data_IF_820467069387
#
_entry.id   IF_820467069387
#
_cell.length_a   1.000
_cell.length_b   1.000
_cell.length_c   1.000
_cell.angle_alpha   90.00
_cell.angle_beta   90.00
_cell.angle_gamma   90.00
#
_symmetry.space_group_name_H-M   'P 1'
#
loop_
_entity.id
_entity.type
_entity.pdbx_description
1 polymer ?
#
# COMPACT_ATOMS: atom_id res chain seq x y z
N UNK A 1 44.83 -33.79 9.61
CA UNK A 1 44.36 -33.49 8.87
C UNK A 1 43.00 -32.52 9.11
N UNK A 2 43.65 -31.29 9.35
CA UNK A 2 42.21 -29.82 9.58
C UNK A 2 41.62 -30.04 8.20
N UNK A 3 40.42 -29.63 8.03
CA UNK A 3 39.49 -28.98 9.04
C UNK A 3 38.94 -27.90 8.15
N UNK A 4 37.91 -26.89 7.84
CA UNK A 4 37.28 -26.04 7.47
C UNK A 4 36.55 -25.89 6.22
N UNK A 5 35.40 -26.26 6.28
CA UNK A 5 33.85 -26.02 5.89
C UNK A 5 33.94 -24.71 5.55
N UNK A 6 33.62 -24.33 4.43
CA UNK A 6 32.68 -23.51 3.62
C UNK A 6 32.86 -22.40 4.16
N UNK A 7 33.08 -20.85 4.28
CA UNK A 7 32.21 -19.51 3.81
C UNK A 7 30.82 -19.76 3.53
N UNK A 8 29.75 -19.92 4.18
CA UNK A 8 29.09 -19.48 3.40
C UNK A 8 28.08 -18.16 3.92
N UNK A 9 28.01 -17.18 2.88
CA UNK A 9 27.71 -15.60 3.45
C UNK A 9 26.26 -15.76 3.51
N UNK A 10 25.86 -14.85 4.76
CA UNK A 10 24.85 -14.31 5.33
C UNK A 10 23.90 -14.55 4.74
N UNK A 11 23.03 -15.65 5.53
CA UNK A 11 21.48 -16.02 5.12
C UNK A 11 21.15 -14.96 6.39
N UNK A 12 20.66 -13.59 5.96
CA UNK A 12 20.13 -12.61 6.72
C UNK A 12 18.63 -13.27 6.92
N UNK A 13 17.28 -12.98 7.47
CA UNK A 13 16.17 -12.53 7.06
C UNK A 13 15.75 -12.43 6.23
N UNK A 14 15.14 -13.08 4.90
CA UNK A 14 14.91 -12.22 4.08
C UNK A 14 13.50 -11.93 4.75
N UNK A 15 13.04 -10.59 4.76
CA UNK A 15 11.84 -9.56 5.04
C UNK A 15 10.79 -10.16 4.47
N UNK A 16 9.43 -10.61 4.79
CA UNK A 16 8.41 -11.47 4.51
C UNK A 16 8.08 -10.85 2.89
N UNK A 17 8.62 -9.39 2.53
CA UNK A 17 8.42 -8.83 1.10
C UNK A 17 9.86 -8.13 0.88
N UNK A 18 9.99 -7.76 0.18
CA UNK A 18 11.17 -6.40 -0.32
C UNK A 18 10.42 -5.32 -0.66
N UNK A 19 11.53 -4.00 -0.59
CA UNK A 19 11.30 -3.00 -0.90
C UNK A 19 10.84 -2.32 -2.65
N UNK A 20 11.20 -3.09 -3.37
CA UNK A 20 10.45 -3.28 -4.75
C UNK A 20 9.03 -3.85 -4.76
N UNK A 21 9.25 -5.36 -3.97
CA UNK A 21 7.62 -5.33 -3.69
C UNK A 21 6.43 -4.64 -3.24
N UNK A 22 7.06 -3.87 -2.31
CA UNK A 22 6.62 -2.72 -1.29
C UNK A 22 5.79 -1.24 -1.99
N UNK A 23 6.82 -1.31 -3.52
CA UNK A 23 6.54 0.05 -4.06
C UNK A 23 5.71 -0.56 -5.27
N UNK A 24 6.17 -1.71 -5.43
CA UNK A 24 5.24 -2.23 -6.49
C UNK A 24 3.42 -2.21 -5.99
N UNK A 25 3.29 -2.77 -4.88
CA UNK A 25 2.29 -2.47 -3.89
C UNK A 25 1.13 -1.18 -4.04
N UNK A 26 2.21 -0.53 -3.88
CA UNK A 26 2.19 1.29 -3.38
C UNK A 26 1.33 1.22 -5.05
N UNK A 27 2.25 1.31 -5.70
CA UNK A 27 1.84 2.21 -6.88
C UNK A 27 0.32 1.47 -7.50
N UNK A 28 0.36 -0.13 -7.32
CA UNK A 28 -0.77 -0.85 -7.65
C UNK A 28 -2.31 -0.24 -6.90
N UNK A 29 -1.99 0.44 -5.86
CA UNK A 29 -2.79 0.38 -5.01
C UNK A 29 -3.22 2.11 -5.81
N UNK A 30 -1.76 3.18 -5.83
CA UNK A 30 -2.45 4.29 -6.42
C UNK A 30 -2.67 4.85 -7.75
N UNK A 31 -2.36 3.86 -8.41
CA UNK A 31 -2.51 3.61 -10.21
C UNK A 31 -3.95 3.12 -10.64
N UNK A 32 -4.06 1.84 -10.39
CA UNK A 32 -5.63 1.15 -10.54
C UNK A 32 -6.44 0.85 -9.44
N UNK A 33 -6.00 0.53 -8.29
CA UNK A 33 -7.16 0.22 -7.37
C UNK A 33 -7.77 1.35 -7.07
N UNK A 34 -7.22 2.48 -6.37
CA UNK A 34 -7.54 3.38 -5.54
C UNK A 34 -8.58 4.26 -6.82
N UNK A 35 -8.42 4.24 -7.64
CA UNK A 35 -9.09 5.51 -8.77
C UNK A 35 -9.99 4.20 -9.55
N UNK A 36 -10.41 2.96 -9.87
CA UNK A 36 -11.43 1.99 -10.21
C UNK A 36 -11.93 1.80 -8.86
N UNK A 37 -12.01 1.84 -7.61
CA UNK A 37 -12.66 1.91 -6.71
C UNK A 37 -13.43 2.80 -6.69
N UNK A 38 -12.87 4.17 -6.96
CA UNK A 38 -13.67 5.65 -6.78
C UNK A 38 -14.63 5.60 -7.63
N UNK A 39 -14.04 5.29 -8.59
CA UNK A 39 -14.98 5.94 -9.82
C UNK A 39 -16.39 4.58 -9.92
N UNK A 40 -16.42 3.19 -9.62
CA UNK A 40 -16.97 2.52 -9.41
C UNK A 40 -17.86 2.87 -8.36
N UNK A 41 -17.69 3.60 -7.13
CA UNK A 41 -18.29 4.01 -5.88
C UNK A 41 -19.33 5.10 -6.52
N UNK A 42 -18.90 6.07 -7.82
CA UNK A 42 -19.09 7.22 -8.28
C UNK A 42 -20.47 6.52 -9.04
N UNK A 43 -20.17 5.70 -9.96
CA UNK A 43 -21.12 5.27 -10.48
C UNK A 43 -22.56 4.35 -10.05
N UNK A 44 -22.02 3.69 -8.83
CA UNK A 44 -23.20 2.69 -8.04
C UNK A 44 -24.04 4.00 -7.53
N UNK A 45 -23.37 5.04 -7.46
CA UNK A 45 -23.83 6.73 -6.75
C UNK A 45 -25.02 7.29 -7.76
N UNK A 46 -24.73 7.49 -9.07
CA UNK A 46 -25.54 7.87 -9.99
C UNK A 46 -26.45 7.27 -10.65
N UNK A 47 -26.60 5.88 -10.63
CA UNK A 47 -27.40 5.25 -10.90
C UNK A 47 -28.70 4.70 -9.70
N UNK A 48 -28.15 4.47 -8.51
CA UNK A 48 -29.08 4.40 -7.19
C UNK A 48 -29.66 5.96 -7.32
N UNK A 49 -29.15 7.19 -7.21
CA UNK A 49 -30.00 8.12 -6.73
C UNK A 49 -30.92 8.53 -8.41
N UNK A 50 -30.94 7.58 -9.28
CA UNK A 50 -31.30 7.69 -10.44
C UNK A 50 -32.88 7.14 -9.80
N UNK A 51 -32.60 5.95 -9.71
CA UNK A 51 -33.49 4.62 -8.92
C UNK A 51 -34.46 5.16 -8.10
N UNK A 52 -34.18 6.06 -7.07
CA UNK A 52 -34.63 6.58 -5.71
C UNK A 52 -35.49 7.66 -6.52
N UNK A 53 -35.03 8.24 -7.06
CA UNK A 53 -36.06 9.60 -8.04
C UNK A 53 -36.97 9.07 -8.80
N UNK A 54 -37.02 8.35 -9.54
CA UNK A 54 -38.05 7.30 -10.08
C UNK A 54 -39.23 6.71 -9.15
N UNK A 55 -38.49 6.37 -8.01
CA UNK A 55 -39.69 5.53 -6.79
C UNK A 55 -40.40 6.74 -6.48
N UNK A 56 -39.76 7.72 -6.14
CA UNK A 56 -40.11 8.99 -5.46
C UNK A 56 -41.60 10.36 -6.23
N UNK A 57 -41.15 9.70 -7.62
CA UNK A 57 -42.24 10.08 -8.55
C UNK A 57 -43.88 9.68 -8.89
N UNK A 58 -44.38 8.65 -8.10
CA UNK A 58 -45.16 8.00 -8.72
C UNK A 58 -47.01 8.69 -8.40
N UNK A 59 -46.89 9.19 -7.27
CA UNK A 59 -47.88 9.58 -6.77
C UNK A 59 -48.35 10.58 -5.92
N UNK A 60 -46.93 11.39 -5.53
CA UNK A 60 -47.11 12.42 -4.89
C UNK A 60 -47.08 11.47 -3.00
N UNK A 61 -46.93 10.65 -2.50
CA UNK A 61 -46.65 10.01 -1.31
C UNK A 61 -45.27 8.94 -1.46
N UNK A 62 -44.75 9.00 -3.15
CA UNK A 62 -43.33 8.39 -2.79
C UNK A 62 -43.73 6.63 -2.91
N UNK A 63 -42.74 5.43 -3.89
CA UNK A 63 -43.28 4.31 -3.12
C UNK A 63 -42.26 4.00 -2.01
N UNK A 64 -43.31 2.99 -0.72
CA UNK A 64 -42.34 2.96 0.32
C UNK A 64 -40.58 2.20 0.23
N UNK A 65 -40.39 1.70 -0.69
CA UNK A 65 -39.32 1.22 -1.68
C UNK A 65 -38.08 2.21 -1.98
N UNK A 66 -38.84 3.71 -2.11
CA UNK A 66 -37.73 4.83 -2.44
C UNK A 66 -37.10 5.07 -1.37
N UNK A 67 -37.72 4.72 0.41
CA UNK A 67 -37.19 5.25 1.40
C UNK A 67 -35.65 3.95 2.30
N UNK A 68 -36.19 2.67 1.38
CA UNK A 68 -35.69 1.78 1.89
C UNK A 68 -34.22 2.05 0.99
N UNK A 69 -34.61 1.90 -0.24
CA UNK A 69 -33.21 2.31 -1.28
C UNK A 69 -32.57 3.07 -1.08
N UNK A 70 -33.28 4.32 -0.92
CA UNK A 70 -32.14 5.79 -0.01
C UNK A 70 -31.15 5.35 0.99
N UNK A 71 -31.90 4.96 1.78
CA UNK A 71 -31.01 4.37 3.18
C UNK A 71 -29.93 3.64 2.78
N UNK A 72 -30.30 2.17 2.05
CA UNK A 72 -29.11 1.51 1.66
C UNK A 72 -27.50 2.03 0.57
N UNK A 73 -28.61 3.45 -0.23
CA UNK A 73 -27.14 3.71 -0.68
C UNK A 73 -26.68 4.94 -0.05
N UNK A 74 -27.25 5.70 0.87
CA UNK A 74 -26.43 6.10 1.90
C UNK A 74 -25.31 5.31 2.57
N UNK A 75 -25.93 4.10 2.99
CA UNK A 75 -24.65 3.52 3.90
C UNK A 75 -23.95 2.93 2.62
N UNK A 76 -23.83 2.47 1.76
CA UNK A 76 -23.01 2.16 0.87
C UNK A 76 -22.21 3.48 0.18
N UNK A 77 -22.56 4.13 0.16
CA UNK A 77 -21.48 5.27 -0.10
C UNK A 77 -20.74 5.61 1.31
N UNK A 78 -21.25 5.56 2.18
CA UNK A 78 -20.30 5.58 3.86
C UNK A 78 -19.03 4.79 3.79
N UNK A 79 -19.72 3.44 3.34
CA UNK A 79 -18.87 2.14 3.18
C UNK A 79 -17.37 2.35 2.33
N UNK A 80 -18.10 3.03 0.69
CA UNK A 80 -17.30 3.21 -0.25
C UNK A 80 -16.16 4.51 0.21
N UNK A 81 -16.47 5.01 0.89
CA UNK A 81 -15.75 6.18 0.82
C UNK A 81 -15.02 6.01 2.60
N UNK A 82 -15.03 4.83 3.20
CA UNK A 82 -14.32 4.26 3.97
C UNK A 82 -13.46 3.25 3.56
N UNK A 83 -13.89 2.55 2.84
CA UNK A 83 -12.85 1.54 1.99
C UNK A 83 -11.71 2.70 0.90
N UNK A 84 -12.04 3.87 0.37
CA UNK A 84 -10.95 4.60 -0.15
C UNK A 84 -10.11 5.04 0.64
N UNK A 85 -10.96 5.59 1.90
CA UNK A 85 -9.83 6.49 2.54
C UNK A 85 -9.06 5.17 3.43
N UNK A 86 -9.14 4.04 3.75
CA UNK A 86 -8.31 3.04 4.11
C UNK A 86 -6.96 2.68 2.97
N UNK A 87 -7.67 1.98 1.61
CA UNK A 87 -6.84 2.44 0.90
C UNK A 87 -5.88 3.30 0.76
N UNK A 88 -5.92 4.52 0.54
CA UNK A 88 -5.13 5.81 0.93
C UNK A 88 -3.64 5.83 2.58
N UNK A 89 -4.87 5.37 3.37
CA UNK A 89 -3.81 4.36 4.52
C UNK A 89 -2.85 3.48 4.30
N UNK A 90 -3.23 2.73 3.68
CA UNK A 90 -2.88 1.57 3.02
C UNK A 90 -1.18 1.57 2.35
N UNK A 91 -1.47 2.56 1.29
CA UNK A 91 -0.88 3.31 0.24
C UNK A 91 0.53 4.06 1.34
N UNK A 92 0.32 4.83 2.30
CA UNK A 92 0.76 5.35 2.68
C UNK A 92 1.49 4.25 3.72
N UNK A 93 1.21 3.70 4.46
CA UNK A 93 1.45 2.79 5.78
C UNK A 93 2.83 2.21 4.92
N UNK A 94 2.69 1.32 3.27
CA UNK A 94 3.31 0.76 2.85
C UNK A 94 5.01 1.41 2.28
N UNK A 95 4.71 3.07 1.86
CA UNK A 95 5.42 3.65 1.70
C UNK A 95 6.64 4.14 2.44
N UNK A 96 5.92 4.25 3.65
CA UNK A 96 6.90 4.71 5.49
C UNK A 96 7.15 3.67 5.76
N UNK A 97 7.05 2.39 5.65
CA UNK A 97 7.49 0.98 5.89
C UNK A 97 9.01 0.91 4.90
N UNK A 98 8.59 0.86 3.51
CA UNK A 98 9.85 1.15 2.45
C UNK A 98 10.68 2.04 2.98
N UNK A 99 10.71 3.17 3.20
CA UNK A 99 11.58 4.10 3.42
C UNK A 99 12.30 3.58 4.61
N UNK A 100 11.49 3.66 5.89
CA UNK A 100 12.20 2.99 6.93
C UNK A 100 13.24 2.09 7.11
N UNK A 101 12.80 1.06 5.90
CA UNK A 101 13.67 -0.73 6.08
C UNK A 101 14.54 0.31 5.39
N UNK A 102 14.64 1.14 4.18
CA UNK A 102 16.19 1.39 3.23
C UNK A 102 16.90 1.82 3.83
N UNK A 103 15.97 3.01 5.04
CA UNK A 103 17.27 3.84 6.06
C UNK A 103 17.87 2.59 7.08
N UNK A 104 17.67 1.75 7.09
CA UNK A 104 18.27 1.11 8.19
C UNK A 104 19.00 0.32 7.32
N UNK A 105 18.90 0.10 6.63
CA UNK A 105 19.87 -1.11 5.60
C UNK A 105 21.18 0.13 5.22
N UNK A 106 21.27 1.73 4.90
CA UNK A 106 22.13 2.43 4.51
C UNK A 106 22.29 2.34 5.58
N UNK A 107 22.33 2.92 7.17
CA UNK A 107 23.10 2.89 8.14
C UNK A 107 23.82 1.64 9.04
N UNK A 108 23.05 0.64 8.58
CA UNK A 108 23.69 -1.00 8.93
C UNK A 108 24.93 -0.88 8.14
N UNK A 109 24.90 -0.35 6.50
CA UNK A 109 25.75 -0.65 5.80
C UNK A 109 27.30 0.32 5.99
N UNK A 110 26.41 1.31 6.47
CA UNK A 110 27.89 2.28 6.86
C UNK A 110 28.64 1.90 8.50
N UNK A 111 27.65 1.62 8.91
CA UNK A 111 28.20 0.53 10.26
C UNK A 111 29.52 -0.16 9.91
N UNK A 112 29.01 -1.29 9.22
CA UNK A 112 29.91 -2.25 8.61
C UNK A 112 30.74 -1.81 7.87
N UNK A 113 30.84 -0.41 7.22
CA UNK A 113 32.09 0.00 6.61
C UNK A 113 33.15 0.33 7.80
N UNK A 114 32.34 1.27 8.79
CA UNK A 114 32.75 2.15 9.49
C UNK A 114 34.40 0.51 10.15
N UNK A 115 33.31 -0.54 10.49
CA UNK A 115 34.23 -1.11 11.30
C UNK A 115 35.09 -2.15 10.58
N UNK A 116 34.81 -2.38 8.92
CA UNK A 116 35.93 -3.21 8.22
C UNK A 116 37.50 -2.32 8.23
N UNK A 117 38.49 -3.29 8.92
CA UNK A 117 39.43 -3.03 9.25
C UNK A 117 40.35 -2.86 7.54
N UNK A 118 39.71 -3.71 6.51
CA UNK A 118 40.44 -3.81 5.43
C UNK A 118 40.87 -2.25 4.78
N UNK A 119 39.55 -0.86 5.13
CA UNK A 119 40.28 -0.14 4.52
C UNK A 119 41.27 0.84 5.27
N UNK A 120 41.42 0.21 6.49
CA UNK A 120 42.88 0.42 7.26
C UNK A 120 44.45 0.03 6.86
N UNK A 121 44.17 -1.11 5.88
CA UNK A 121 45.15 -1.98 5.72
C UNK A 121 45.38 -1.42 4.05
N UNK A 122 44.57 -0.59 2.94
CA UNK A 122 44.98 -0.13 1.90
C UNK A 122 46.80 -0.03 2.12
N UNK A 123 47.68 -0.84 1.44
CA UNK A 123 49.06 0.28 1.41
C UNK A 123 49.33 1.56 0.96
N UNK A 124 50.00 2.08 0.91
CA UNK A 124 50.39 3.17 0.32
C UNK A 124 50.68 2.80 -1.11
N UNK A 125 50.24 3.52 -2.09
CA UNK A 125 50.99 3.07 -3.71
C UNK A 125 52.38 3.79 -3.77
N UNK A 126 52.87 2.69 -3.44
CA UNK A 126 54.35 2.84 -4.10
C UNK A 126 55.11 3.80 -5.25
N UNK A 127 56.03 4.51 -5.08
CA UNK A 127 56.57 5.45 -5.95
C UNK A 127 57.76 5.15 -5.91
#
# INVERSE_FOLDING_TARGET
MNGGLDVSGSSGPDLAHSAADKQSAANALSTDIGPHTTDAGRWADDETGAVVKAFDAKDGHGWLTSGAVSKAHKTWGEQVQNLVSRLGNDESAIRDSSTLLTGRDVGAGAGVRRVSIFDAYSPPADH
#
